data_IF_438048350673
#
_entry.id   IF_438048350673
#
_cell.length_a   1.000
_cell.length_b   1.000
_cell.length_c   1.000
_cell.angle_alpha   90.00
_cell.angle_beta   90.00
_cell.angle_gamma   90.00
#
_symmetry.space_group_name_H-M   'P 1'
#
loop_
_entity.id
_entity.type
_entity.pdbx_description
1 polymer ?
#
# COMPACT_ATOMS: atom_id res chain seq x y z
N UNK A 1 -19.39 19.98 3.07
CA UNK A 1 -19.31 18.63 3.12
C UNK A 1 -18.05 18.28 4.38
N UNK A 2 -18.00 17.61 5.82
CA UNK A 2 -17.16 17.58 6.50
C UNK A 2 -16.39 15.95 5.27
N UNK A 3 -14.96 16.26 5.01
CA UNK A 3 -14.01 15.30 4.16
C UNK A 3 -14.77 13.30 5.01
N UNK A 4 -14.53 12.32 4.65
CA UNK A 4 -14.66 11.56 5.52
C UNK A 4 -13.63 10.79 5.28
N UNK A 5 -12.84 10.35 6.37
CA UNK A 5 -11.80 9.90 7.39
C UNK A 5 -11.42 8.93 6.45
N UNK A 6 -10.24 8.48 6.14
CA UNK A 6 -9.55 7.61 5.39
C UNK A 6 -8.89 6.03 6.06
N UNK A 7 -10.00 5.32 6.70
CA UNK A 7 -9.47 4.15 7.33
C UNK A 7 -8.74 3.17 6.08
N UNK A 8 -7.83 3.35 6.30
CA UNK A 8 -6.97 2.04 5.28
C UNK A 8 -6.27 0.86 6.25
N UNK A 9 -6.79 -0.47 5.62
CA UNK A 9 -6.24 -1.39 6.14
C UNK A 9 -4.85 -1.91 5.57
N UNK A 10 -3.37 -1.97 5.92
CA UNK A 10 -2.44 -2.18 5.49
C UNK A 10 -2.07 -3.46 5.31
N UNK A 11 -2.00 -3.68 3.62
CA UNK A 11 -2.06 -5.19 3.25
C UNK A 11 -3.25 -6.00 3.85
N UNK A 12 -4.45 -5.63 3.76
CA UNK A 12 -5.27 -6.05 4.41
C UNK A 12 -5.75 -5.22 5.94
N UNK A 13 -4.96 -6.11 6.94
CA UNK A 13 -5.19 -6.49 7.97
C UNK A 13 -3.54 -7.13 8.84
N UNK A 14 -2.58 -6.80 8.06
CA UNK A 14 -1.07 -7.22 8.84
C UNK A 14 -1.33 -7.95 9.84
N UNK A 15 -1.12 -6.98 10.53
CA UNK A 15 -1.41 -7.24 12.36
C UNK A 15 -1.86 -8.09 13.07
N UNK A 16 -2.73 -8.64 11.89
CA UNK A 16 -4.54 -9.78 12.82
C UNK A 16 -4.58 -11.20 11.38
N UNK A 17 -3.87 -10.94 10.62
CA UNK A 17 -4.05 -12.42 8.99
C UNK A 17 -2.59 -12.10 8.35
N UNK A 18 -2.16 -12.94 7.43
CA UNK A 18 -1.08 -13.04 6.83
C UNK A 18 -1.41 -11.63 5.70
N UNK A 19 -0.21 -11.13 5.41
CA UNK A 19 -0.25 -9.78 4.81
C UNK A 19 -0.32 -9.72 3.19
N UNK A 20 -1.15 -9.21 2.28
CA UNK A 20 -1.33 -9.34 1.24
C UNK A 20 -2.33 -10.19 0.81
N UNK A 21 -2.79 -10.85 1.63
CA UNK A 21 -3.28 -12.26 1.36
C UNK A 21 -5.17 -12.45 0.95
N UNK A 22 -5.99 -12.88 0.36
CA UNK A 22 -7.54 -12.93 0.28
C UNK A 22 -7.90 -12.92 2.05
N UNK A 23 -7.48 -13.61 2.94
CA UNK A 23 -8.16 -13.58 4.19
C UNK A 23 -7.55 -11.97 5.05
N UNK A 24 -6.63 -11.69 4.78
CA UNK A 24 -6.76 -10.32 5.38
C UNK A 24 -7.14 -9.36 4.54
N UNK A 25 -7.41 -9.24 3.21
CA UNK A 25 -8.84 -8.25 2.84
C UNK A 25 -9.81 -8.63 3.35
N UNK A 26 -10.27 -9.99 3.27
CA UNK A 26 -11.72 -10.80 4.05
C UNK A 26 -11.91 -9.93 5.51
N UNK A 27 -10.92 -9.49 6.30
CA UNK A 27 -10.65 -9.44 7.68
C UNK A 27 -10.76 -7.72 7.66
N UNK A 28 -10.46 -7.06 7.04
CA UNK A 28 -10.38 -5.77 6.54
C UNK A 28 -11.61 -5.17 6.40
N UNK A 29 -12.56 -6.15 5.15
CA UNK A 29 -13.68 -5.75 5.10
C UNK A 29 -14.76 -6.60 6.16
N UNK A 30 -14.51 -7.25 6.95
CA UNK A 30 -15.25 -7.37 7.91
C UNK A 30 -15.41 -6.34 9.15
N UNK A 31 -13.89 -5.65 9.24
CA UNK A 31 -13.58 -4.26 10.14
C UNK A 31 -14.58 -3.80 9.97
N UNK A 32 -14.77 -3.16 8.79
CA UNK A 32 -15.22 -2.21 7.90
C UNK A 32 -14.36 -1.10 7.83
N UNK A 33 -13.32 -1.08 6.53
CA UNK A 33 -12.12 0.12 6.30
C UNK A 33 -12.91 0.58 5.24
N UNK A 34 -12.46 1.65 4.65
CA UNK A 34 -13.22 2.56 3.83
C UNK A 34 -12.16 2.26 2.52
N UNK A 35 -10.76 1.47 2.68
CA UNK A 35 -9.98 1.50 1.58
C UNK A 35 -9.54 0.27 2.04
N UNK A 36 -8.95 -0.73 1.21
CA UNK A 36 -8.15 -1.47 1.02
C UNK A 36 -6.76 -0.96 0.73
N UNK A 37 -5.80 -1.14 1.43
CA UNK A 37 -4.35 -0.93 1.01
C UNK A 37 -3.12 -1.92 0.40
N UNK A 38 -2.76 -2.32 -0.41
CA UNK A 38 -2.13 -3.35 -0.76
C UNK A 38 -1.09 -3.26 -1.79
N UNK A 39 -0.27 -4.24 -1.57
CA UNK A 39 0.99 -4.45 -2.69
C UNK A 39 1.09 -4.88 -3.95
N UNK A 40 1.60 -4.43 -5.36
CA UNK A 40 1.89 -5.49 -6.12
C UNK A 40 2.83 -5.18 -7.15
N UNK A 41 3.53 -6.63 -7.68
CA UNK A 41 4.65 -6.70 -8.45
C UNK A 41 4.05 -7.47 -9.51
N UNK A 42 4.55 -7.64 -10.33
CA UNK A 42 4.55 -8.59 -12.19
C UNK A 42 5.27 -9.46 -12.56
N UNK A 43 4.13 -10.50 -12.39
CA UNK A 43 5.31 -11.77 -13.01
C UNK A 43 5.63 -11.83 -14.07
N UNK A 44 6.49 -13.00 -14.39
CA UNK A 44 7.14 -13.34 -16.01
C UNK A 44 6.29 -13.42 -16.87
N UNK A 45 4.87 -13.88 -17.34
CA UNK A 45 4.01 -13.93 -17.45
C UNK A 45 3.30 -12.70 -17.66
N UNK A 46 3.37 -11.92 -16.98
CA UNK A 46 2.62 -10.36 -16.86
C UNK A 46 1.43 -10.14 -15.73
N UNK A 47 1.18 -10.78 -15.17
CA UNK A 47 0.40 -10.90 -14.22
C UNK A 47 0.41 -10.00 -13.13
N UNK A 48 -0.30 -9.23 -12.57
CA UNK A 48 -0.13 -8.66 -11.66
C UNK A 48 -0.83 -8.97 -10.32
N UNK A 49 0.26 -9.18 -9.44
CA UNK A 49 -0.16 -10.04 -8.31
C UNK A 49 0.32 -9.30 -6.98
N UNK A 50 -0.08 -9.46 -5.69
CA UNK A 50 0.29 -9.04 -4.46
C UNK A 50 1.04 -9.27 -3.58
N UNK A 51 1.92 -8.40 -3.72
CA UNK A 51 3.06 -8.72 -2.75
C UNK A 51 3.79 -7.52 -2.29
N UNK A 52 4.03 -7.56 -1.30
CA UNK A 52 5.29 -6.38 -0.56
C UNK A 52 6.43 -6.15 -1.23
N UNK A 53 7.10 -7.56 -0.92
CA UNK A 53 8.39 -6.96 -1.65
C UNK A 53 8.26 -7.90 -3.29
N UNK A 54 9.66 -7.00 -3.94
CA UNK A 54 9.54 -7.31 -5.55
C UNK A 54 10.56 -9.00 -5.96
N UNK A 55 10.78 -9.48 -4.78
CA UNK A 55 11.31 -10.80 -4.39
C UNK A 55 10.30 -11.36 -3.46
N UNK A 56 10.75 -12.78 -3.78
CA UNK A 56 10.00 -13.49 -2.37
C UNK A 56 10.47 -13.49 -0.97
N UNK A 57 9.92 -13.15 -0.08
CA UNK A 57 10.23 -12.91 0.91
C UNK A 57 10.53 -14.22 2.30
N UNK A 58 11.59 -14.57 2.78
CA UNK A 58 11.80 -15.39 3.67
C UNK A 58 10.96 -16.36 5.25
N UNK A 59 10.32 -15.25 5.28
CA UNK A 59 9.81 -14.92 6.57
C UNK A 59 8.62 -14.95 6.19
N UNK A 60 7.93 -15.19 5.00
CA UNK A 60 6.37 -15.23 4.80
C UNK A 60 6.22 -16.42 3.79
N UNK A 61 7.59 -17.22 3.14
CA UNK A 61 7.29 -17.74 2.03
C UNK A 61 7.52 -19.50 2.51
N UNK A 62 6.76 -20.26 1.93
CA UNK A 62 7.07 -21.96 2.41
C UNK A 62 6.71 -22.51 0.91
N UNK A 63 7.96 -23.36 0.63
CA UNK A 63 7.58 -24.19 -0.92
C UNK A 63 6.71 -24.94 -0.49
N UNK A 64 6.76 -26.42 -1.51
CA UNK A 64 5.57 -26.97 -1.78
C UNK A 64 5.83 -28.13 -1.00
N UNK A 65 6.81 -28.26 -0.56
CA UNK A 65 7.52 -28.92 0.62
C UNK A 65 7.26 -29.04 2.00
N UNK A 66 6.33 -27.80 2.63
CA UNK A 66 6.24 -26.58 3.59
C UNK A 66 7.43 -26.07 4.35
N UNK A 67 8.36 -26.30 3.69
CA UNK A 67 9.81 -25.72 3.98
C UNK A 67 10.24 -23.95 4.20
N UNK A 68 10.61 -23.34 4.77
CA UNK A 68 10.77 -22.03 4.09
C UNK A 68 11.67 -22.10 3.44
N UNK A 69 11.60 -20.83 2.68
CA UNK A 69 12.87 -20.65 1.09
C UNK A 69 13.91 -19.77 2.19
N UNK A 70 14.71 -20.46 1.87
CA UNK A 70 15.99 -19.60 2.10
C UNK A 70 17.08 -18.62 1.34
N UNK A 71 16.49 -18.52 0.09
CA UNK A 71 17.21 -17.47 -0.87
C UNK A 71 15.78 -16.38 -0.98
N UNK A 72 16.81 -14.96 -0.63
CA UNK A 72 15.61 -13.76 -1.02
C UNK A 72 15.54 -13.02 -2.05
N UNK A 73 16.59 -13.80 -3.19
CA UNK A 73 17.08 -12.97 -4.18
C UNK A 73 16.38 -13.77 -5.19
N UNK A 74 15.08 -14.00 -5.01
CA UNK A 74 14.19 -14.74 -5.78
C UNK A 74 13.30 -13.52 -6.15
N UNK A 75 13.10 -12.68 -7.50
CA UNK A 75 12.77 -11.39 -8.23
C UNK A 75 11.33 -12.49 -8.74
N UNK A 76 10.12 -12.12 -8.09
CA UNK A 76 8.83 -12.58 -8.44
C UNK A 76 8.32 -12.21 -9.89
N UNK A 77 9.14 -11.36 -10.94
CA UNK A 77 9.07 -10.76 -12.53
C UNK A 77 9.74 -12.41 -13.67
N UNK A 78 11.11 -13.15 -12.54
CA UNK A 78 11.06 -14.04 -12.73
C UNK A 78 10.25 -15.56 -12.70
N UNK A 79 9.28 -15.56 -11.87
CA UNK A 79 8.12 -16.52 -11.89
C UNK A 79 6.66 -16.11 -12.86
N UNK A 80 6.35 -17.32 -13.05
CA UNK A 80 4.69 -17.53 -14.19
C UNK A 80 3.94 -17.22 -12.69
N UNK A 81 2.82 -16.57 -13.13
CA UNK A 81 1.82 -17.22 -11.97
C UNK A 81 1.12 -18.30 -11.33
N UNK A 82 1.59 -19.32 -12.69
CA UNK A 82 1.51 -20.77 -11.99
C UNK A 82 2.70 -21.09 -10.93
N UNK A 83 3.66 -21.25 -11.14
CA UNK A 83 4.79 -21.13 -10.41
C UNK A 83 4.84 -20.84 -9.04
N UNK A 84 4.46 -19.21 -8.76
CA UNK A 84 4.07 -18.38 -7.93
C UNK A 84 2.57 -19.53 -6.91
N UNK A 85 1.94 -19.68 -7.54
CA UNK A 85 0.77 -20.35 -6.80
C UNK A 85 1.22 -21.98 -6.01
N UNK A 86 2.50 -22.20 -6.36
CA UNK A 86 3.26 -23.23 -5.41
C UNK A 86 3.41 -23.07 -3.84
N UNK A 87 4.06 -21.75 -3.90
CA UNK A 87 3.82 -21.23 -2.53
C UNK A 87 3.17 -21.01 -1.61
N UNK A 88 3.32 -21.56 -0.52
CA UNK A 88 2.39 -20.59 0.80
C UNK A 88 2.61 -19.64 1.30
N UNK A 89 2.03 -18.75 1.46
CA UNK A 89 2.19 -17.11 1.98
C UNK A 89 1.16 -17.05 3.42
N UNK A 90 0.63 -17.81 3.90
CA UNK A 90 -0.48 -17.95 5.07
C UNK A 90 0.14 -17.77 5.95
N UNK A 91 1.96 -17.73 6.50
CA UNK A 91 2.23 -17.62 7.73
C UNK A 91 3.72 -16.75 7.78
N UNK A 92 3.75 -16.48 8.86
CA UNK A 92 5.11 -15.61 8.99
C UNK A 92 6.14 -16.96 9.88
N UNK A 93 7.19 -16.94 9.76
CA UNK A 93 8.46 -18.32 10.36
C UNK A 93 8.50 -18.04 11.73
N UNK A 94 7.92 -18.72 12.22
CA UNK A 94 7.85 -17.84 13.81
C UNK A 94 9.33 -18.08 14.31
N UNK A 95 10.42 -18.46 14.07
CA UNK A 95 11.46 -17.88 13.95
C UNK A 95 12.26 -16.82 13.39
N UNK A 96 11.50 -16.15 12.63
CA UNK A 96 11.81 -14.60 12.15
C UNK A 96 11.92 -13.63 12.78
N UNK A 97 13.03 -12.45 13.26
CA UNK A 97 12.57 -11.08 14.05
C UNK A 97 11.03 -10.59 13.44
N UNK A 98 10.74 -10.86 11.69
CA UNK A 98 9.31 -10.18 11.37
C UNK A 98 8.45 -10.73 12.39
N UNK A 99 8.16 -12.06 12.60
CA UNK A 99 7.37 -12.89 13.53
C UNK A 99 6.95 -11.93 14.76
N UNK A 100 7.98 -11.05 15.97
CA UNK A 100 7.92 -10.29 16.91
C UNK A 100 7.26 -8.95 16.56
N UNK A 101 7.31 -8.43 15.43
CA UNK A 101 6.27 -7.71 14.87
C UNK A 101 5.05 -7.55 14.71
N UNK A 102 4.42 -8.95 14.87
CA UNK A 102 3.24 -9.01 14.34
C UNK A 102 2.66 -10.04 15.73
N UNK A 103 2.75 -10.22 17.08
CA UNK A 103 2.64 -11.19 17.99
C UNK A 103 1.03 -11.68 17.85
N UNK A 104 0.22 -10.55 17.31
CA UNK A 104 -1.39 -10.97 17.34
C UNK A 104 -1.74 -11.87 15.95
N UNK A 105 -0.84 -11.95 14.93
CA UNK A 105 -1.03 -12.23 13.41
C UNK A 105 -1.56 -13.87 13.62
N UNK A 106 -2.63 -14.28 12.65
CA UNK A 106 -3.01 -15.65 13.44
C UNK A 106 -2.63 -16.28 11.93
N UNK A 107 -2.05 -17.27 11.58
CA UNK A 107 -1.90 -18.22 10.59
C UNK A 107 -2.64 -18.61 10.10
N UNK A 108 -3.12 -18.91 8.73
CA UNK A 108 -3.98 -19.29 7.48
C UNK A 108 -3.22 -20.20 6.62
N UNK A 109 -2.81 -21.32 6.89
CA UNK A 109 -1.73 -22.16 6.02
C UNK A 109 -2.58 -22.52 4.54
N UNK A 110 -1.62 -22.72 3.61
CA UNK A 110 -2.04 -23.46 2.68
C UNK A 110 -2.55 -21.65 1.74
N UNK A 111 -2.32 -20.67 1.85
CA UNK A 111 -2.91 -19.54 1.34
C UNK A 111 -2.03 -19.22 0.26
N UNK A 112 -2.00 -18.87 -0.87
CA UNK A 112 -1.25 -18.35 -1.92
C UNK A 112 -1.50 -16.89 -2.27
N UNK A 113 -0.75 -16.54 -2.75
CA UNK A 113 -0.22 -14.73 -3.20
C UNK A 113 -1.61 -14.81 -4.22
N UNK A 114 -2.03 -13.71 -3.87
CA UNK A 114 -3.46 -13.68 -4.83
C UNK A 114 -2.96 -12.92 -6.21
N UNK A 115 -3.84 -12.79 -7.29
CA UNK A 115 -3.82 -11.67 -7.98
C UNK A 115 -4.82 -10.54 -7.50
N UNK A 116 -4.14 -9.13 -7.96
CA UNK A 116 -5.22 -8.33 -8.05
C UNK A 116 -6.34 -8.45 -8.59
N UNK A 117 -6.90 -9.19 -9.78
CA UNK A 117 -8.22 -9.43 -9.83
C UNK A 117 -8.85 -10.63 -8.60
N UNK A 118 -8.11 -11.12 -7.93
CA UNK A 118 -8.69 -11.93 -6.87
C UNK A 118 -9.06 -10.64 -5.72
N UNK A 119 -8.16 -9.59 -5.60
CA UNK A 119 -8.61 -8.95 -4.72
C UNK A 119 -10.04 -8.16 -4.78
N UNK A 120 -10.13 -7.62 -6.52
CA UNK A 120 -11.08 -7.11 -6.76
C UNK A 120 -12.34 -7.89 -6.89
N UNK A 121 -12.79 -9.09 -7.25
CA UNK A 121 -13.15 -10.46 -7.00
C UNK A 121 -13.93 -10.29 -5.97
N UNK A 122 -13.22 -10.47 -4.70
CA UNK A 122 -13.35 -10.56 -2.95
C UNK A 122 -14.33 -9.36 -2.84
N UNK A 123 -13.64 -8.32 -3.31
CA UNK A 123 -14.29 -6.73 -2.64
C UNK A 123 -15.83 -6.55 -3.18
N UNK A 124 -16.24 -7.49 -4.13
CA UNK A 124 -17.08 -7.70 -5.14
C UNK A 124 -18.21 -8.69 -4.60
N UNK A 125 -17.75 -9.78 -4.45
CA UNK A 125 -18.79 -11.00 -3.89
C UNK A 125 -19.11 -10.69 -2.15
N UNK A 126 -18.40 -9.55 -1.62
CA UNK A 126 -18.45 -9.15 -0.07
C UNK A 126 -20.09 -8.11 -0.50
N UNK A 127 -20.46 -7.67 -1.63
CA UNK A 127 -21.45 -7.15 -1.71
C UNK A 127 -20.83 -5.42 -1.47
N UNK A 128 -19.70 -5.42 -1.40
CA UNK A 128 -19.12 -4.04 -1.42
C UNK A 128 -18.78 -3.34 -2.00
N UNK A 129 -19.75 -2.17 -2.55
CA UNK A 129 -19.52 -1.41 -3.78
C UNK A 129 -18.67 -0.17 -3.50
N UNK A 130 -18.72 0.31 -2.98
CA UNK A 130 -18.27 1.04 -1.92
C UNK A 130 -16.88 1.50 -1.28
N UNK A 131 -16.06 0.15 -0.78
CA UNK A 131 -14.50 0.15 -0.65
C UNK A 131 -13.69 0.55 -1.81
N UNK A 132 -12.53 1.24 -1.45
CA UNK A 132 -11.17 1.77 -2.12
C UNK A 132 -10.53 1.15 -2.29
N UNK A 133 -9.22 1.09 -3.33
CA UNK A 133 -7.70 -0.06 -3.38
C UNK A 133 -7.09 1.25 -3.62
N UNK A 134 -5.75 1.01 -2.57
CA UNK A 134 -4.80 2.13 -2.47
C UNK A 134 -3.64 1.08 -3.02
N UNK A 135 -2.77 1.23 -4.15
CA UNK A 135 -2.15 0.05 -4.86
C UNK A 135 -0.89 0.57 -5.07
N UNK A 136 0.12 -0.26 -4.24
CA UNK A 136 1.21 0.63 -4.18
C UNK A 136 2.47 -0.72 -5.80
N UNK A 137 3.04 0.55 -6.30
CA UNK A 137 3.55 -0.51 -7.26
C UNK A 137 4.89 -0.84 -6.81
N UNK A 138 5.10 -1.83 -6.22
CA UNK A 138 6.50 -2.31 -5.64
C UNK A 138 7.88 -2.32 -6.75
N UNK A 139 7.99 -0.86 -7.30
CA UNK A 139 9.31 -0.60 -7.94
C UNK A 139 10.62 -0.15 -6.99
N UNK A 140 12.03 -0.49 -7.60
CA UNK A 140 13.08 0.61 -7.32
C UNK A 140 13.78 0.97 -8.25
N UNK A 141 14.06 2.34 -8.43
CA UNK A 141 15.16 2.70 -9.34
C UNK A 141 16.37 2.35 -9.29
N UNK A 142 16.89 1.64 -7.84
CA UNK A 142 18.20 1.04 -6.95
C UNK A 142 18.01 -0.30 -7.59
N UNK A 143 17.10 -1.19 -8.12
CA UNK A 143 16.79 -2.55 -8.33
C UNK A 143 16.26 -3.05 -9.68
N UNK A 144 16.35 -2.12 -10.77
CA UNK A 144 15.52 -2.22 -11.86
C UNK A 144 15.22 -3.88 -12.39
N UNK A 145 17.01 -4.52 -11.98
CA UNK A 145 16.26 -6.03 -12.46
C UNK A 145 15.53 -6.70 -11.84
N UNK A 146 14.75 -6.15 -10.70
CA UNK A 146 14.15 -7.37 -9.86
C UNK A 146 12.67 -6.84 -10.39
N UNK A 147 12.46 -5.86 -11.18
CA UNK A 147 10.32 -5.95 -11.70
C UNK A 147 10.39 -5.58 -13.45
N UNK A 148 10.05 -5.25 -13.95
CA UNK A 148 9.60 -4.72 -14.73
C UNK A 148 9.62 -3.07 -14.93
N UNK A 149 9.76 -2.47 -16.10
CA UNK A 149 10.03 -1.09 -16.45
C UNK A 149 8.96 -0.60 -15.92
N UNK A 150 9.19 0.91 -15.39
CA UNK A 150 8.26 1.86 -15.13
C UNK A 150 6.92 1.91 -15.55
N UNK A 151 7.12 2.11 -16.96
CA UNK A 151 5.77 2.02 -17.93
C UNK A 151 5.34 0.77 -18.15
N UNK A 152 5.84 -0.26 -18.27
CA UNK A 152 5.28 -1.41 -18.16
C UNK A 152 4.73 -1.72 -17.30
N UNK A 153 5.19 -1.23 -15.65
CA UNK A 153 4.20 -1.84 -14.31
C UNK A 153 3.28 -1.06 -14.60
N UNK A 154 2.87 0.57 -14.74
CA UNK A 154 1.86 1.45 -14.45
C UNK A 154 0.78 0.91 -15.82
N UNK A 155 1.21 0.23 -17.19
CA UNK A 155 0.77 0.26 -17.89
C UNK A 155 -0.63 -1.33 -17.99
N UNK A 156 0.53 -2.36 -17.02
CA UNK A 156 -0.33 -3.59 -16.58
C UNK A 156 -1.27 -3.10 -15.26
N UNK A 157 -0.72 -2.51 -14.44
CA UNK A 157 -1.76 -2.22 -13.59
C UNK A 157 -3.11 -1.34 -13.87
N UNK A 158 -3.00 -0.24 -14.91
CA UNK A 158 -3.67 0.58 -15.20
C UNK A 158 -4.67 -0.66 -16.18
N UNK A 159 -4.38 -1.13 -16.98
CA UNK A 159 -5.47 -2.49 -17.63
C UNK A 159 -5.74 -3.40 -16.68
N UNK A 160 -5.72 -4.03 -15.54
CA UNK A 160 -6.29 -4.31 -14.49
C UNK A 160 -7.57 -3.49 -13.85
N UNK A 161 -6.99 -2.50 -12.92
CA UNK A 161 -7.92 -1.80 -12.85
C UNK A 161 -9.00 -0.87 -14.07
N UNK A 162 -9.09 -0.81 -15.57
CA UNK A 162 -9.69 -0.33 -16.32
C UNK A 162 -10.53 -1.54 -16.73
N UNK A 163 -10.65 -2.56 -16.64
CA UNK A 163 -11.00 -4.32 -17.00
C UNK A 163 -11.98 -4.43 -16.09
N UNK A 164 -11.60 -3.91 -14.66
CA UNK A 164 -13.05 -4.38 -13.48
C UNK A 164 -13.68 -3.30 -13.31
N UNK A 165 -13.44 -1.77 -13.82
CA UNK A 165 -13.87 -0.66 -14.35
C UNK A 165 -13.87 0.25 -12.59
N UNK A 166 -12.88 0.05 -12.38
CA UNK A 166 -12.34 0.49 -10.92
C UNK A 166 -11.28 1.82 -10.93
N UNK A 167 -11.46 2.57 -11.92
CA UNK A 167 -10.71 3.69 -12.33
C UNK A 167 -11.11 5.05 -11.08
N UNK A 168 -12.30 4.78 -10.80
CA UNK A 168 -13.17 5.89 -9.78
C UNK A 168 -12.96 5.78 -8.23
N UNK A 169 -12.78 4.12 -7.59
CA UNK A 169 -12.39 3.59 -7.10
C UNK A 169 -11.10 3.11 -6.36
N UNK A 170 -10.42 2.88 -7.07
CA UNK A 170 -8.43 2.81 -7.06
C UNK A 170 -7.52 4.04 -7.44
N UNK A 171 -6.86 4.14 -6.38
CA UNK A 171 -6.08 4.82 -6.56
C UNK A 171 -4.39 4.27 -6.36
N UNK A 172 -3.19 5.06 -7.28
CA UNK A 172 -1.90 3.97 -6.99
C UNK A 172 -1.17 4.99 -6.56
N UNK A 173 -0.20 4.48 -5.58
CA UNK A 173 0.78 4.70 -4.58
C UNK A 173 2.39 4.35 -5.22
N UNK A 174 3.53 4.79 -4.93
CA UNK A 174 4.23 4.73 -5.04
C UNK A 174 5.41 5.74 -4.54
N UNK A 175 6.73 5.47 -4.14
CA UNK A 175 7.86 5.48 -3.71
C UNK A 175 8.51 5.79 -4.62
N UNK A 176 8.47 5.17 -6.04
CA UNK A 176 8.97 5.84 -7.25
C UNK A 176 7.86 6.41 -7.94
N UNK A 177 8.00 7.91 -8.27
CA UNK A 177 7.08 8.58 -8.99
C UNK A 177 7.34 7.94 -10.24
N UNK A 178 8.03 7.77 -11.22
CA UNK A 178 8.34 7.65 -12.67
C UNK A 178 6.73 6.87 -12.88
N UNK A 179 6.05 5.51 -12.33
CA UNK A 179 5.44 4.52 -12.08
C UNK A 179 4.18 5.95 -12.21
N UNK A 180 3.87 6.66 -10.97
CA UNK A 180 2.71 7.76 -10.78
C UNK A 180 2.87 8.59 -12.17
N UNK A 181 4.01 9.21 -12.84
CA UNK A 181 3.51 10.27 -14.20
C UNK A 181 3.22 9.93 -15.00
N UNK A 182 3.54 8.21 -15.46
CA UNK A 182 2.82 7.50 -16.59
C UNK A 182 1.64 7.48 -15.88
N UNK A 183 0.85 6.93 -14.88
CA UNK A 183 -0.29 6.61 -14.42
C UNK A 183 -1.25 7.82 -14.87
N UNK A 184 -0.49 8.90 -14.54
CA UNK A 184 -1.37 10.45 -14.30
C UNK A 184 -1.53 10.62 -15.94
N UNK A 185 -0.51 10.55 -16.85
CA UNK A 185 -0.24 10.69 -18.31
C UNK A 185 -1.93 9.99 -19.03
N UNK A 186 -1.46 8.54 -19.09
CA UNK A 186 -2.58 7.53 -19.74
C UNK A 186 -3.40 7.39 -19.03
N UNK A 187 -3.88 7.49 -17.51
CA UNK A 187 -4.88 7.53 -16.63
C UNK A 187 -5.38 8.31 -16.11
N UNK A 188 -6.14 9.19 -16.85
CA UNK A 188 -5.73 10.34 -15.39
C UNK A 188 -7.20 10.37 -14.61
N UNK A 189 -8.41 9.32 -14.87
CA UNK A 189 -9.19 9.24 -13.97
C UNK A 189 -8.78 8.59 -12.59
N UNK A 190 -7.49 7.60 -12.48
CA UNK A 190 -6.95 7.15 -11.66
C UNK A 190 -6.12 8.20 -10.38
N UNK A 191 -6.45 8.32 -9.35
CA UNK A 191 -5.48 9.56 -8.42
C UNK A 191 -4.27 8.71 -7.87
N UNK A 192 -3.64 9.42 -8.38
CA UNK A 192 -2.23 9.33 -7.92
C UNK A 192 -1.68 9.66 -6.24
N UNK A 193 -1.03 8.73 -5.43
CA UNK A 193 -0.93 9.00 -4.11
C UNK A 193 1.07 8.68 -4.06
N UNK A 194 1.26 9.88 -3.66
CA UNK A 194 2.67 10.14 -3.40
C UNK A 194 3.09 9.69 -1.74
N UNK A 195 3.96 8.22 -1.75
CA UNK A 195 4.41 7.92 -0.68
C UNK A 195 5.48 8.63 -0.84
N UNK A 196 6.39 9.08 0.41
CA UNK A 196 7.42 9.99 1.01
C UNK A 196 8.05 9.30 2.68
N UNK A 197 9.29 9.17 2.70
CA UNK A 197 9.96 8.92 3.48
C UNK A 197 11.44 9.85 3.49
N UNK A 198 11.79 9.66 5.18
CA UNK A 198 12.96 10.51 5.08
C UNK A 198 13.92 10.28 6.42
N UNK A 199 14.03 8.52 6.54
CA UNK A 199 14.14 8.04 7.54
C UNK A 199 15.61 7.16 7.16
N UNK A 200 16.20 6.33 8.02
CA UNK A 200 17.16 6.05 8.13
C UNK A 200 16.75 4.03 7.33
N UNK A 201 15.84 4.09 7.60
CA UNK A 201 15.13 2.51 6.80
C UNK A 201 14.30 2.69 5.43
N UNK A 202 14.08 4.25 4.97
CA UNK A 202 13.56 4.34 3.96
C UNK A 202 13.45 5.88 3.85
N UNK A 203 14.70 6.33 2.33
CA UNK A 203 14.64 7.76 2.10
C UNK A 203 14.67 7.95 0.38
N UNK A 204 13.34 8.46 0.13
CA UNK A 204 13.54 8.61 -1.43
C UNK A 204 13.70 10.00 -1.72
N UNK A 205 13.22 10.84 -0.95
CA UNK A 205 13.67 12.75 -0.90
C UNK A 205 14.91 12.59 -1.48
N UNK A 206 15.86 12.31 -0.61
CA UNK A 206 17.23 12.13 -0.56
C UNK A 206 17.66 13.84 -0.22
N UNK A 207 17.24 14.53 0.51
CA UNK A 207 16.82 15.87 0.58
C UNK A 207 19.02 16.68 0.71
N UNK A 208 19.99 16.37 0.58
CA UNK A 208 20.92 15.96 0.54
C UNK A 208 22.08 15.96 -0.40
N UNK A 209 21.21 15.00 -1.29
CA UNK A 209 21.89 14.97 -2.33
C UNK A 209 21.38 15.96 -3.16
N UNK A 210 21.74 15.78 -4.43
CA UNK A 210 21.83 16.82 -5.56
C UNK A 210 20.63 15.82 -6.79
N UNK A 211 20.24 15.45 -6.71
CA UNK A 211 19.00 14.62 -7.12
C UNK A 211 18.33 12.91 -6.40
N UNK A 212 17.00 12.55 -7.21
CA UNK A 212 16.61 11.60 -6.19
C UNK A 212 16.65 10.80 -7.15
N UNK A 213 17.01 9.70 -7.89
CA UNK A 213 16.34 8.77 -8.42
C UNK A 213 14.66 8.53 -8.27
N UNK A 214 13.77 8.59 -7.59
CA UNK A 214 12.65 8.38 -6.99
C UNK A 214 11.78 9.11 -8.09
N UNK A 215 12.13 10.38 -7.57
CA UNK A 215 11.18 11.29 -7.61
C UNK A 215 10.81 12.08 -9.27
N UNK A 216 11.03 11.05 -10.39
CA UNK A 216 10.76 11.17 -11.89
C UNK A 216 11.51 12.81 -11.93
N UNK A 217 12.78 13.14 -11.89
CA UNK A 217 13.93 14.18 -12.46
C UNK A 217 13.04 15.48 -11.51
N UNK A 218 12.84 15.28 -10.32
CA UNK A 218 12.19 16.85 -9.32
C UNK A 218 13.16 16.71 -7.97
N UNK A 219 13.58 17.42 -7.80
CA UNK A 219 14.32 17.23 -6.49
C UNK A 219 13.81 18.97 -5.79
N UNK A 220 13.87 18.57 -3.72
CA UNK A 220 13.01 19.22 -3.13
C UNK A 220 13.68 20.71 -2.94
N UNK A 221 14.95 20.97 -3.16
CA UNK A 221 15.55 22.18 -3.82
C UNK A 221 14.66 23.32 -4.59
N UNK A 222 13.80 22.54 -5.65
CA UNK A 222 13.18 23.42 -6.53
C UNK A 222 12.44 23.75 -6.08
N UNK A 223 11.84 23.12 -4.81
CA UNK A 223 10.41 23.54 -4.20
C UNK A 223 10.01 24.44 -2.75
N UNK A 224 11.94 24.93 -2.57
CA UNK A 224 11.94 25.39 -1.27
C UNK A 224 12.42 24.58 0.08
N UNK A 225 12.41 23.26 -0.47
CA UNK A 225 12.69 22.22 0.75
C UNK A 225 11.08 21.62 0.98
N UNK A 226 9.90 22.08 0.68
CA UNK A 226 8.67 21.75 1.06
C UNK A 226 7.95 20.23 -0.01
N UNK A 227 8.18 18.92 0.40
CA UNK A 227 7.52 17.94 -0.04
C UNK A 227 6.20 18.00 -0.65
N UNK A 228 5.18 18.98 0.04
CA UNK A 228 3.76 19.10 -0.29
C UNK A 228 3.65 20.06 -1.78
N UNK A 229 4.82 20.93 -1.49
CA UNK A 229 4.87 21.62 -3.20
C UNK A 229 5.08 21.03 -4.25
N UNK A 230 6.38 20.01 -4.07
CA UNK A 230 7.12 19.19 -4.62
C UNK A 230 5.69 17.86 -5.40
N UNK A 231 4.81 17.59 -4.39
CA UNK A 231 3.82 16.74 -5.38
C UNK A 231 2.88 17.65 -5.78
N UNK A 232 2.64 18.52 -5.18
CA UNK A 232 1.60 19.57 -6.44
C UNK A 232 1.64 19.48 -7.54
N UNK A 233 3.15 20.28 -7.32
CA UNK A 233 4.13 20.75 -8.95
C UNK A 233 4.06 19.15 -9.77
N UNK A 234 4.30 17.94 -9.27
CA UNK A 234 3.74 16.67 -9.68
C UNK A 234 2.72 16.50 -10.09
N UNK A 235 1.48 16.82 -9.93
CA UNK A 235 -0.14 16.74 -10.29
C UNK A 235 -0.31 15.71 -9.12
N UNK A 236 0.38 15.57 -7.95
CA UNK A 236 -0.67 14.74 -6.90
C UNK A 236 -1.74 14.88 -6.62
N UNK A 237 -2.08 13.93 -6.32
CA UNK A 237 -3.50 13.88 -5.21
C UNK A 237 -3.67 14.01 -3.91
N UNK A 238 -2.91 12.64 -3.37
CA UNK A 238 -2.77 12.48 -2.22
C UNK A 238 -1.06 12.32 -2.18
N UNK A 239 -0.57 13.15 -0.59
CA UNK A 239 0.27 13.28 -0.08
C UNK A 239 0.68 11.85 1.07
N UNK A 240 1.64 11.03 1.16
CA UNK A 240 1.19 9.47 1.60
C UNK A 240 2.67 9.22 2.30
N UNK A 241 3.02 10.28 3.71
CA UNK A 241 4.02 10.37 4.51
C UNK A 241 4.32 9.65 5.81
N UNK A 242 5.24 9.44 5.87
CA UNK A 242 5.92 8.51 7.07
C UNK A 242 5.33 9.31 8.17
N UNK A 243 4.28 8.91 9.11
CA UNK A 243 3.77 9.66 10.01
C UNK A 243 4.79 10.30 11.05
N UNK A 244 5.52 9.84 10.93
CA UNK A 244 6.94 10.46 12.20
C UNK A 244 7.38 11.41 11.64
N UNK A 245 7.29 12.12 10.45
CA UNK A 245 7.43 13.21 9.82
C UNK A 245 6.41 14.22 9.78
N UNK A 246 5.32 14.22 10.53
CA UNK A 246 4.24 14.94 10.15
C UNK A 246 3.38 15.57 11.20
N UNK A 247 3.51 16.81 11.20
CA UNK A 247 2.78 17.78 12.17
C UNK A 247 1.40 18.50 11.46
N UNK A 248 0.93 19.02 12.28
CA UNK A 248 -0.51 20.25 11.79
C UNK A 248 -0.04 21.15 10.92
N UNK A 249 1.58 21.34 11.13
CA UNK A 249 1.45 22.64 10.16
C UNK A 249 1.88 21.96 9.14
N UNK A 250 2.23 20.72 8.78
CA UNK A 250 2.86 20.90 7.22
C UNK A 250 1.33 19.94 6.54
N UNK A 251 0.33 18.89 7.42
CA UNK A 251 -0.90 18.81 7.44
C UNK A 251 -1.50 20.13 6.63
N UNK A 252 -1.62 21.26 7.80
CA UNK A 252 -2.44 22.37 6.98
C UNK A 252 -2.14 22.95 5.52
N UNK A 253 -0.40 23.04 5.61
CA UNK A 253 0.20 23.56 4.39
C UNK A 253 -0.40 22.67 2.94
N UNK A 254 -0.06 21.02 3.38
CA UNK A 254 -0.08 20.06 2.21
C UNK A 254 -2.11 20.26 1.84
N UNK A 255 -2.80 20.41 3.03
CA UNK A 255 -4.45 21.08 2.44
C UNK A 255 -4.40 22.17 1.64
N UNK A 256 -4.05 22.83 2.22
CA UNK A 256 -3.79 24.63 1.23
C UNK A 256 -3.48 24.06 0.08
N UNK A 257 -2.91 23.27 -0.42
CA UNK A 257 -2.29 23.01 -1.45
C UNK A 257 -3.33 22.11 -2.64
N UNK A 258 -4.06 21.59 -1.48
CA UNK A 258 -5.48 20.50 -2.41
C UNK A 258 -4.81 19.55 -2.20
N UNK A 259 -3.74 19.28 -1.47
CA UNK A 259 -3.50 17.55 -1.67
C UNK A 259 -4.43 16.98 -0.24
N UNK A 260 -4.47 15.37 -0.11
CA UNK A 260 -5.28 14.69 0.92
C UNK A 260 -4.03 14.31 1.47
N UNK A 261 -3.88 14.54 2.79
CA UNK A 261 -2.99 13.58 3.50
C UNK A 261 -3.08 12.69 3.87
N UNK A 262 -2.87 11.66 3.85
CA UNK A 262 -2.95 10.02 4.26
C UNK A 262 -1.54 9.19 4.90
N UNK A 263 -1.31 9.02 6.09
CA UNK A 263 -0.38 8.79 7.09
C UNK A 263 -0.22 7.09 7.10
N UNK A 264 1.48 6.42 6.92
CA UNK A 264 1.29 5.09 7.33
C UNK A 264 2.68 4.93 8.10
N UNK A 265 2.97 3.65 9.12
CA UNK A 265 2.11 3.37 9.10
C UNK A 265 2.17 3.25 10.35
N UNK A 266 0.92 3.33 10.72
CA UNK A 266 0.43 4.04 12.49
C UNK A 266 -0.21 2.68 12.91
N UNK A 267 0.48 2.21 13.88
CA UNK A 267 -0.14 0.95 14.71
C UNK A 267 -0.44 1.18 16.19
N UNK A 268 -0.09 2.19 16.79
CA UNK A 268 -0.13 2.30 18.52
C UNK A 268 -1.56 3.64 18.65
N UNK A 269 -2.42 3.40 19.34
CA UNK A 269 -3.41 4.15 19.55
C UNK A 269 -2.94 5.42 20.19
N UNK A 270 -1.95 5.53 20.75
CA UNK A 270 -1.37 7.15 21.32
C UNK A 270 -0.98 7.82 19.98
N UNK A 271 -0.08 6.96 18.52
CA UNK A 271 -0.16 7.09 17.37
C UNK A 271 -1.37 8.42 16.55
N UNK A 272 -2.24 6.95 16.22
CA UNK A 272 -3.16 7.05 15.83
C UNK A 272 -4.34 8.61 16.41
N UNK A 273 -4.12 8.97 17.71
CA UNK A 273 -4.83 10.02 18.42
C UNK A 273 -3.79 10.96 17.79
N UNK A 274 -2.55 10.91 17.78
CA UNK A 274 -1.59 12.18 17.39
C UNK A 274 -1.96 12.74 16.12
N UNK A 275 -1.95 11.37 15.18
CA UNK A 275 -2.64 11.73 13.85
C UNK A 275 -3.56 12.19 13.61
N UNK A 276 -4.56 11.88 14.15
CA UNK A 276 -5.71 12.81 14.04
C UNK A 276 -6.33 14.15 14.37
N UNK A 277 -5.37 14.26 15.63
CA UNK A 277 -5.58 15.65 16.17
C UNK A 277 -4.75 16.32 15.29
N UNK A 278 -3.42 16.21 14.71
CA UNK A 278 -2.76 16.85 13.45
C UNK A 278 -3.27 17.12 12.39
N UNK A 279 -4.68 16.46 12.70
CA UNK A 279 -5.60 16.84 11.19
C UNK A 279 -5.35 16.23 9.86
N UNK A 280 -4.92 15.16 10.15
CA UNK A 280 -4.86 14.12 8.76
C UNK A 280 -6.32 13.98 8.03
N UNK A 281 -6.24 13.29 6.65
CA UNK A 281 -7.13 12.97 6.20
C UNK A 281 -7.17 11.45 6.31
N UNK A 282 -6.36 10.56 6.58
CA UNK A 282 -6.55 9.22 6.66
C UNK A 282 -5.38 8.48 7.45
N UNK A 283 -5.40 7.40 7.89
CA UNK A 283 -4.26 6.66 8.45
C UNK A 283 -4.32 5.54 7.46
N UNK A 284 -3.09 4.59 7.10
CA UNK A 284 -2.51 3.11 7.16
C UNK A 284 -2.54 2.70 8.19
N UNK A 285 -3.09 1.32 8.79
CA UNK A 285 -2.44 0.59 9.80
C UNK A 285 -3.02 -0.79 9.32
N UNK A 286 -1.94 -1.45 10.30
CA UNK A 286 -1.61 -2.91 10.53
C UNK A 286 -2.83 -3.70 11.18
N UNK A 287 -3.41 -2.45 12.04
CA UNK A 287 -4.42 -2.79 12.98
C UNK A 287 -5.48 -1.88 12.59
N UNK A 288 -6.09 -2.16 12.00
CA UNK A 288 -7.47 -1.35 11.26
C UNK A 288 -8.73 -1.58 12.25
N UNK A 289 -8.84 -2.54 13.20
CA UNK A 289 -9.86 -3.03 14.42
C UNK A 289 -9.78 -2.05 15.66
N UNK A 290 -8.18 -1.55 15.42
CA UNK A 290 -7.91 -0.72 16.65
C UNK A 290 -8.21 0.84 15.85
N UNK A 291 -7.51 1.13 14.49
CA UNK A 291 -7.78 2.27 14.43
C UNK A 291 -9.42 2.65 13.99
N UNK A 292 -10.60 1.65 13.91
CA UNK A 292 -11.67 1.64 13.70
C UNK A 292 -12.03 2.48 14.89
N UNK A 293 -11.72 1.79 15.99
CA UNK A 293 -11.86 1.87 17.65
C UNK A 293 -11.95 3.50 18.05
N UNK A 294 -10.52 4.20 17.40
CA UNK A 294 -10.04 5.03 17.98
C UNK A 294 -11.10 6.35 17.24
N UNK A 295 -10.88 6.05 15.59
CA UNK A 295 -11.82 6.59 14.77
C UNK A 295 -13.08 7.00 15.51
N UNK A 296 -14.02 6.26 15.84
CA UNK A 296 -15.01 5.91 16.28
C UNK A 296 -15.30 6.88 17.85
N UNK A 297 -13.90 6.44 18.76
CA UNK A 297 -14.57 7.26 19.91
C UNK A 297 -14.29 8.95 19.59
N UNK A 298 -13.46 9.42 18.75
CA UNK A 298 -13.15 10.61 18.22
C UNK A 298 -14.45 10.76 17.51
N UNK A 299 -15.85 10.36 17.27
CA UNK A 299 -16.78 11.03 16.56
C UNK A 299 -16.51 11.08 14.94
N UNK A 300 -15.55 10.11 14.25
CA UNK A 300 -15.41 10.36 13.06
C UNK A 300 -16.72 8.95 12.39
N UNK A 301 -17.24 9.59 11.05
CA UNK A 301 -17.68 9.13 10.68
C UNK A 301 -17.01 7.33 9.92
N UNK A 302 -17.68 6.19 9.96
CA UNK A 302 -17.11 4.81 9.92
C UNK A 302 -18.09 4.52 9.10
N UNK A 303 -17.31 3.36 7.81
CA UNK A 303 -18.09 2.62 7.39
C UNK A 303 -18.52 1.17 7.49
N UNK A 304 -20.04 0.98 7.10
CA UNK A 304 -20.30 -0.47 7.49
C UNK A 304 -19.57 -1.80 7.32
N UNK A 305 -19.61 -2.44 8.26
CA UNK A 305 -18.57 -3.60 8.02
C UNK A 305 -19.25 -4.49 6.90
N UNK A 306 -18.32 -5.27 6.23
CA UNK A 306 -19.32 -6.12 5.39
C UNK A 306 -18.47 -7.80 5.85
N UNK A 307 -19.75 -8.22 6.19
CA UNK A 307 -19.11 -9.98 6.38
C UNK A 307 -18.74 -10.74 5.26
N UNK A 308 -17.49 -11.14 4.98
CA UNK A 308 -17.51 -11.67 3.95
C UNK A 308 -16.57 -13.67 4.49
N UNK A 309 -17.51 -14.56 4.40
CA UNK A 309 -17.22 -15.85 4.24
C UNK A 309 -15.89 -16.53 3.12
N UNK A 310 -14.93 -16.28 3.83
CA UNK A 310 -13.89 -17.06 2.64
C UNK A 310 -13.63 -18.99 2.57
#
# INVERSE_FOLDING_TARGET
>A
MKRRFDLQGHRGARGLLPENTLPAFARALSIGVTTLELDCAITRDGVVVVSHDSTLNPDITRGADGRWITDADQPISKFTLAELQQFDVGRIDPASQYAQRFPQQQPVDGTRMPTLENVFALAHSAGNDLVRFNIETKISPLHPERTVAPDGFAHSLIQVIEANHLQHRAVVQSFDWRTLAVVQRDAPPIKTVYLTAQQSFADNILAHESASPWNAGRHISQFGGSIPRMIQAAGGAVWSPYFGEVDAANVKQAQSLGLTVVVWTVNTEADMLRMIDAGVDGIISDYPDVLRRVAGARGLPLPAPNIVTI
#
